data_IF_026932669372
#
_entry.id   IF_026932669372
#
_cell.length_a   1.000
_cell.length_b   1.000
_cell.length_c   1.000
_cell.angle_alpha   90.00
_cell.angle_beta   90.00
_cell.angle_gamma   90.00
#
_symmetry.space_group_name_H-M   'P 1'
#
loop_
_entity.id
_entity.type
_entity.pdbx_description
1 polymer ?
#
# COMPACT_ATOMS: atom_id res chain seq x y z
N UNK A 1 9.94 -50.95 -27.35
CA UNK A 1 10.78 -49.93 -27.28
C UNK A 1 10.88 -49.11 -28.10
N UNK A 2 10.08 -48.02 -27.95
CA UNK A 2 10.00 -46.91 -29.17
C UNK A 2 10.08 -45.63 -28.10
N UNK A 3 12.04 -44.62 -28.51
CA UNK A 3 11.78 -43.67 -27.47
C UNK A 3 11.61 -42.60 -28.43
N UNK A 4 10.24 -42.18 -27.90
CA UNK A 4 9.96 -40.49 -27.99
C UNK A 4 10.96 -39.76 -27.53
N UNK A 5 11.93 -39.44 -28.63
CA UNK A 5 12.75 -38.34 -28.39
C UNK A 5 12.19 -36.87 -28.74
N UNK A 6 11.25 -36.64 -28.23
CA UNK A 6 10.63 -35.29 -28.47
C UNK A 6 11.96 -34.09 -28.98
N UNK A 7 11.99 -33.49 -29.96
CA UNK A 7 13.09 -32.84 -30.28
C UNK A 7 12.96 -32.04 -29.18
N UNK A 8 13.64 -31.23 -28.01
CA UNK A 8 13.74 -30.57 -27.33
C UNK A 8 13.76 -29.04 -27.98
N UNK A 9 13.14 -28.67 -28.92
CA UNK A 9 13.56 -27.14 -29.82
C UNK A 9 13.69 -26.25 -28.80
N UNK A 10 14.57 -25.30 -28.96
CA UNK A 10 14.36 -23.91 -28.54
C UNK A 10 12.69 -23.31 -28.86
N UNK A 11 12.23 -22.76 -28.37
CA UNK A 11 11.21 -21.80 -28.16
C UNK A 11 11.30 -20.56 -29.15
N UNK A 12 12.39 -20.03 -28.71
CA UNK A 12 12.51 -19.12 -29.64
C UNK A 12 13.22 -19.08 -30.71
N UNK A 13 14.10 -19.88 -31.50
CA UNK A 13 14.71 -19.71 -32.46
C UNK A 13 14.53 -21.29 -33.57
N UNK A 14 13.74 -22.07 -32.55
CA UNK A 14 13.47 -23.71 -33.45
C UNK A 14 14.80 -24.54 -33.77
N UNK A 15 15.97 -24.41 -32.92
CA UNK A 15 16.87 -25.04 -33.39
C UNK A 15 17.38 -26.45 -32.18
N UNK A 16 17.34 -27.06 -32.66
CA UNK A 16 18.06 -28.46 -31.88
C UNK A 16 19.28 -28.66 -31.21
N UNK A 17 18.89 -27.77 -30.26
CA UNK A 17 19.84 -27.78 -29.34
C UNK A 17 19.50 -26.71 -27.53
N UNK A 18 18.22 -27.46 -27.79
CA UNK A 18 17.77 -26.61 -26.37
C UNK A 18 17.96 -27.68 -25.32
N UNK A 19 18.67 -27.37 -24.52
CA UNK A 19 19.20 -28.18 -22.86
C UNK A 19 18.47 -27.81 -21.71
N UNK A 20 17.79 -26.38 -21.57
CA UNK A 20 17.29 -25.64 -20.73
C UNK A 20 15.57 -25.59 -20.59
N UNK A 21 15.18 -25.66 -19.70
CA UNK A 21 13.55 -26.32 -19.60
C UNK A 21 13.48 -25.23 -18.76
N UNK A 22 12.81 -23.80 -18.23
CA UNK A 22 11.98 -22.94 -17.47
C UNK A 22 10.72 -23.26 -17.20
N UNK A 23 10.46 -23.77 -15.98
CA UNK A 23 9.09 -23.69 -15.02
C UNK A 23 8.18 -23.42 -15.54
N UNK A 24 8.54 -22.03 -15.15
CA UNK A 24 7.46 -20.44 -14.86
C UNK A 24 6.86 -20.91 -16.26
N UNK A 25 7.92 -20.78 -17.58
CA UNK A 25 7.06 -20.64 -18.82
C UNK A 25 6.63 -21.74 -19.48
N UNK A 26 6.70 -22.77 -18.66
CA UNK A 26 6.69 -24.02 -19.13
C UNK A 26 7.65 -24.31 -21.25
N UNK A 27 8.55 -24.14 -21.10
CA UNK A 27 9.16 -24.01 -22.64
C UNK A 27 11.02 -24.07 -22.65
N UNK A 28 11.08 -24.90 -23.44
CA UNK A 28 12.76 -25.26 -23.77
C UNK A 28 13.52 -23.78 -23.86
N UNK A 29 14.65 -23.84 -24.07
CA UNK A 29 15.31 -22.50 -24.70
C UNK A 29 16.84 -23.53 -25.04
N UNK A 30 17.46 -22.65 -26.21
CA UNK A 30 19.30 -22.91 -26.20
C UNK A 30 19.56 -22.19 -25.25
N UNK A 31 20.68 -22.17 -24.98
CA UNK A 31 22.01 -21.43 -23.72
C UNK A 31 21.57 -20.08 -24.27
N UNK A 32 21.18 -19.62 -25.26
CA UNK A 32 21.91 -18.01 -26.00
C UNK A 32 20.13 -17.22 -25.49
N UNK A 33 19.68 -17.89 -26.06
CA UNK A 33 17.66 -17.30 -25.79
C UNK A 33 17.72 -17.42 -24.18
N UNK A 34 18.10 -18.78 -23.56
CA UNK A 34 17.87 -19.00 -22.15
C UNK A 34 18.12 -17.74 -21.30
N UNK A 35 19.36 -17.26 -21.08
CA UNK A 35 20.08 -16.13 -20.97
C UNK A 35 19.51 -14.60 -21.15
N UNK A 36 18.68 -14.63 -22.18
CA UNK A 36 18.17 -13.64 -22.76
C UNK A 36 16.45 -13.73 -22.45
N UNK A 37 15.93 -14.60 -22.30
CA UNK A 37 14.83 -15.01 -21.47
C UNK A 37 14.76 -14.46 -20.11
N UNK A 38 15.87 -14.66 -19.37
CA UNK A 38 16.04 -14.50 -18.08
C UNK A 38 16.25 -13.56 -17.30
N UNK A 39 17.26 -12.72 -18.42
CA UNK A 39 17.55 -10.96 -18.33
C UNK A 39 15.93 -10.58 -18.41
N UNK A 40 15.29 -10.66 -19.48
CA UNK A 40 13.49 -10.03 -19.76
C UNK A 40 12.92 -10.39 -18.81
N UNK A 41 13.10 -11.60 -18.10
CA UNK A 41 11.95 -11.82 -16.89
C UNK A 41 12.66 -10.93 -15.34
N UNK A 42 13.61 -10.61 -15.10
CA UNK A 42 14.26 -9.62 -14.39
C UNK A 42 14.39 -8.53 -14.43
N UNK A 43 13.69 -7.46 -15.95
CA UNK A 43 13.64 -6.21 -16.11
C UNK A 43 11.76 -6.23 -15.71
N UNK A 44 11.05 -7.44 -16.25
CA UNK A 44 9.76 -7.46 -15.89
C UNK A 44 9.08 -7.30 -14.40
N UNK A 45 10.22 -8.07 -13.79
CA UNK A 45 9.67 -8.23 -12.47
C UNK A 45 9.96 -7.04 -11.78
N UNK A 46 11.10 -6.20 -11.82
CA UNK A 46 11.73 -4.89 -11.14
C UNK A 46 10.28 -4.02 -11.95
N UNK A 47 10.30 -3.20 -13.31
CA UNK A 47 9.08 -2.96 -13.76
C UNK A 47 7.69 -3.18 -12.99
N UNK A 48 6.77 -4.08 -13.16
CA UNK A 48 5.77 -4.66 -12.86
C UNK A 48 5.91 -5.09 -11.59
N UNK A 49 6.54 -5.69 -10.58
CA UNK A 49 6.53 -6.59 -9.56
C UNK A 49 7.13 -5.48 -8.24
N UNK A 50 8.54 -4.74 -8.63
CA UNK A 50 8.74 -4.05 -7.71
C UNK A 50 7.70 -2.57 -7.35
N UNK A 51 7.92 -2.30 -8.73
CA UNK A 51 7.29 -0.60 -8.59
C UNK A 51 5.40 -0.81 -8.29
N UNK A 52 5.30 -2.12 -8.73
CA UNK A 52 3.43 -2.17 -8.21
C UNK A 52 3.51 -1.75 -6.72
N UNK A 53 4.51 -2.97 -6.08
CA UNK A 53 4.67 -3.39 -4.48
C UNK A 53 4.83 -1.91 -3.85
N UNK A 54 5.93 -1.17 -4.39
CA UNK A 54 6.21 0.26 -4.03
C UNK A 54 5.11 1.29 -4.15
N UNK A 55 4.66 1.27 -5.08
CA UNK A 55 3.46 2.21 -5.36
C UNK A 55 2.00 1.97 -4.10
N UNK A 56 1.58 0.98 -4.37
CA UNK A 56 0.98 0.03 -2.91
C UNK A 56 1.42 0.56 -1.52
N UNK A 57 2.79 0.27 -1.19
CA UNK A 57 3.38 0.91 0.15
C UNK A 57 2.94 2.19 0.53
N UNK A 58 3.08 3.36 -0.94
CA UNK A 58 3.18 4.53 -0.92
C UNK A 58 1.72 4.95 -0.61
N UNK A 59 0.33 4.39 -1.63
CA UNK A 59 -0.52 4.16 -1.33
C UNK A 59 -1.23 4.06 0.62
N UNK A 60 -0.84 3.02 0.79
CA UNK A 60 -1.16 2.45 2.33
C UNK A 60 -0.22 3.62 3.34
N UNK A 61 0.55 4.09 3.15
CA UNK A 61 1.35 4.84 4.35
C UNK A 61 0.68 6.52 3.94
N UNK A 62 0.04 6.94 3.08
CA UNK A 62 -0.58 8.44 2.43
C UNK A 62 -1.99 8.09 3.38
N UNK A 63 -2.12 6.74 2.64
CA UNK A 63 -4.12 7.00 4.14
C UNK A 63 -4.00 6.43 5.52
N UNK A 64 -3.09 6.06 5.52
CA UNK A 64 -2.31 5.87 7.09
C UNK A 64 -2.24 7.44 7.75
N UNK A 65 -1.34 7.98 6.97
CA UNK A 65 -1.29 9.28 7.18
C UNK A 65 -2.66 10.16 7.22
N UNK A 66 -3.12 9.98 6.46
CA UNK A 66 -4.54 10.90 6.28
C UNK A 66 -5.52 10.65 7.52
N UNK A 67 -6.01 9.11 8.02
CA UNK A 67 -6.92 8.74 8.81
C UNK A 67 -6.38 9.28 10.11
N UNK A 68 -5.00 9.38 10.18
CA UNK A 68 -4.46 9.89 11.45
C UNK A 68 -4.94 11.03 11.63
N UNK A 69 -4.49 12.35 10.40
CA UNK A 69 -4.86 13.74 10.68
C UNK A 69 -6.37 14.01 11.06
N UNK A 70 -7.08 13.07 10.24
CA UNK A 70 -8.65 13.24 10.25
C UNK A 70 -9.03 12.99 11.73
N UNK A 71 -8.34 11.97 12.49
CA UNK A 71 -9.35 11.12 13.90
C UNK A 71 -8.21 12.59 14.80
N UNK A 72 -7.47 12.67 14.95
CA UNK A 72 -6.65 14.09 15.60
C UNK A 72 -7.29 14.97 15.22
N UNK A 73 -8.04 16.19 14.02
CA UNK A 73 -8.91 17.12 14.14
C UNK A 73 -10.13 16.84 14.59
N UNK A 74 -10.94 16.00 14.78
CA UNK A 74 -12.20 15.15 15.31
C UNK A 74 -11.73 15.26 16.54
N UNK A 75 -10.63 14.66 17.31
CA UNK A 75 -9.91 15.11 18.88
C UNK A 75 -10.24 16.49 19.20
N UNK A 76 -9.61 17.29 18.52
CA UNK A 76 -9.52 18.72 18.48
C UNK A 76 -10.66 19.51 18.54
N UNK A 77 -12.09 19.27 17.52
CA UNK A 77 -13.21 19.89 17.58
C UNK A 77 -13.73 19.45 18.72
N UNK A 78 -13.72 18.17 19.36
CA UNK A 78 -14.49 17.52 20.57
C UNK A 78 -14.20 18.33 21.72
N UNK A 79 -12.52 18.31 21.81
CA UNK A 79 -11.89 19.36 23.02
C UNK A 79 -12.28 20.75 23.18
N UNK A 80 -12.35 21.37 21.97
CA UNK A 80 -12.75 22.76 21.54
C UNK A 80 -14.07 22.81 22.12
N UNK A 81 -15.17 21.91 21.78
CA UNK A 81 -16.70 21.80 21.84
C UNK A 81 -16.84 21.78 23.62
N UNK A 82 -16.24 20.88 24.16
CA UNK A 82 -16.40 20.99 25.73
C UNK A 82 -15.57 21.71 26.25
N UNK A 83 -14.74 22.14 25.87
CA UNK A 83 -14.45 23.91 26.31
C UNK A 83 -14.79 24.81 26.57
N UNK A 84 -15.72 25.23 25.55
CA UNK A 84 -16.65 26.20 25.20
C UNK A 84 -17.66 25.95 26.16
N UNK A 85 -18.02 25.28 25.87
CA UNK A 85 -19.49 24.80 26.73
C UNK A 85 -18.83 25.07 28.00
N UNK A 86 -17.95 24.01 29.24
CA UNK A 86 -17.41 24.52 30.49
C UNK A 86 -17.32 26.03 30.37
N UNK A 87 -16.83 27.06 29.53
CA UNK A 87 -16.54 28.42 29.52
C UNK A 87 -17.79 29.29 29.81
N UNK A 88 -19.08 28.85 28.94
CA UNK A 88 -19.97 29.48 29.01
C UNK A 88 -20.73 28.66 30.40
N UNK A 89 -20.89 27.72 30.88
CA UNK A 89 -21.37 27.07 32.30
C UNK A 89 -21.20 28.32 33.63
N UNK A 90 -19.28 28.35 33.66
CA UNK A 90 -19.20 28.82 34.31
C UNK A 90 -19.45 30.76 34.09
N UNK A 91 -19.86 30.83 32.99
CA UNK A 91 -20.00 32.48 32.70
C UNK A 91 -21.04 32.62 33.45
N UNK A 92 -22.43 31.64 33.01
CA UNK A 92 -23.66 31.60 33.74
C UNK A 92 -23.48 31.44 35.20
N UNK A 93 -23.38 30.65 35.77
CA UNK A 93 -23.33 30.26 36.67
C UNK A 93 -22.80 31.74 38.06
N UNK A 94 -21.46 31.95 37.48
CA UNK A 94 -20.86 33.50 38.00
C UNK A 94 -21.95 34.67 38.35
N UNK A 95 -22.66 34.97 37.18
CA UNK A 95 -23.46 35.87 36.87
C UNK A 95 -24.89 35.51 38.01
N UNK A 96 -25.51 33.78 38.23
CA UNK A 96 -26.31 33.44 38.59
C UNK A 96 -25.95 33.56 40.21
N UNK A 97 -24.67 33.39 40.91
CA UNK A 97 -24.43 33.74 41.67
C UNK A 97 -23.91 35.52 42.45
N UNK A 98 -23.72 36.43 41.45
CA UNK A 98 -23.45 37.21 41.86
C UNK A 98 -25.17 38.05 41.74
N UNK A 99 -25.82 37.75 41.07
CA UNK A 99 -27.41 38.12 41.00
C UNK A 99 -28.12 37.67 42.73
N UNK A 100 -27.85 36.43 42.83
CA UNK A 100 -28.22 36.18 44.24
C UNK A 100 -28.24 36.58 45.38
N UNK A 101 -26.36 37.14 45.22
CA UNK A 101 -25.83 37.42 46.76
C UNK A 101 -26.40 39.74 46.80
N UNK A 102 -27.00 40.01 45.53
CA UNK A 102 -27.24 41.42 45.47
C UNK A 102 -29.06 41.44 46.16
N UNK A 103 -29.62 40.08 45.83
CA UNK A 103 -30.93 40.51 46.05
C UNK A 103 -31.45 39.75 47.73
N UNK A 104 -29.80 39.25 48.47
CA UNK A 104 -29.99 38.85 49.41
C UNK A 104 -29.64 40.07 50.46
N UNK A 105 -29.13 41.27 49.81
CA UNK A 105 -28.63 42.18 50.81
C UNK A 105 -29.41 43.35 50.39
#
# INVERSE_FOLDING_TARGET
MATDNELNLCSICSKLSAKSFCTGCKKYFCRKDFKEHEEQLLIRFDNEIVRSHDELLDLIQKLEKSNYLSLHVFDQIEQWKKTTINKVKKAAEKVQHELIQLAEN
#
